data_IF_488744092184
#
_entry.id   IF_488744092184
#
_cell.length_a   1.000
_cell.length_b   1.000
_cell.length_c   1.000
_cell.angle_alpha   90.00
_cell.angle_beta   90.00
_cell.angle_gamma   90.00
#
_symmetry.space_group_name_H-M   'P 1'
#
loop_
_entity.id
_entity.type
_entity.pdbx_description
1 polymer ?
#
# COMPACT_ATOMS: atom_id res chain seq x y z
N UNK A 1 61.14 3.09 -31.46
CA UNK A 1 59.55 3.85 -30.91
C UNK A 1 58.68 3.38 -31.67
N UNK A 2 58.22 3.22 -32.92
CA UNK A 2 57.00 2.66 -33.69
C UNK A 2 56.55 1.25 -33.04
N UNK A 3 57.85 0.25 -32.71
CA UNK A 3 57.36 -1.14 -32.12
C UNK A 3 56.68 -1.07 -30.73
N UNK A 4 57.16 -0.01 -29.79
CA UNK A 4 56.52 0.41 -28.47
C UNK A 4 55.20 0.93 -28.68
N UNK A 5 55.17 1.63 -29.59
CA UNK A 5 53.69 2.41 -29.74
C UNK A 5 52.48 0.89 -30.29
N UNK A 6 52.95 -0.12 -31.01
CA UNK A 6 52.16 -1.08 -31.18
C UNK A 6 51.69 -1.97 -30.57
N UNK A 7 52.38 -2.47 -29.87
CA UNK A 7 52.34 -2.85 -27.88
C UNK A 7 51.48 -2.60 -26.97
N UNK A 8 51.27 -1.18 -27.12
CA UNK A 8 50.37 -0.34 -26.42
C UNK A 8 49.24 -0.05 -27.00
N UNK A 9 48.94 0.13 -28.40
CA UNK A 9 48.19 -0.19 -28.96
C UNK A 9 46.97 -1.72 -28.78
N UNK A 10 47.71 -2.35 -28.96
CA UNK A 10 47.95 -4.21 -29.06
C UNK A 10 47.19 -3.97 -27.81
N UNK A 11 47.68 -3.77 -26.87
CA UNK A 11 47.49 -4.10 -24.56
C UNK A 11 45.94 -3.07 -24.69
N UNK A 12 45.69 -2.27 -25.42
CA UNK A 12 44.72 -1.32 -25.07
C UNK A 12 43.56 -1.88 -25.67
N UNK A 13 43.69 -2.21 -27.15
CA UNK A 13 42.15 -3.63 -27.89
C UNK A 13 42.40 -4.90 -26.87
N UNK A 14 43.26 -5.59 -26.43
CA UNK A 14 42.64 -6.51 -25.24
C UNK A 14 42.02 -6.12 -24.42
N UNK A 15 42.19 -4.84 -23.45
CA UNK A 15 41.76 -4.38 -22.20
C UNK A 15 40.13 -3.36 -22.46
N UNK A 16 40.10 -3.45 -23.82
CA UNK A 16 38.56 -2.78 -24.32
C UNK A 16 37.50 -3.95 -24.91
N UNK A 17 37.99 -5.24 -24.95
CA UNK A 17 37.24 -6.33 -25.30
C UNK A 17 37.00 -7.28 -24.00
N UNK A 18 37.95 -7.20 -22.99
CA UNK A 18 37.14 -7.43 -21.54
C UNK A 18 36.16 -6.57 -21.33
N UNK A 19 35.53 -5.89 -21.42
CA UNK A 19 34.70 -4.93 -21.42
C UNK A 19 33.14 -4.91 -21.78
N UNK A 20 33.10 -6.19 -22.90
CA UNK A 20 32.30 -6.15 -23.40
C UNK A 20 30.96 -7.01 -23.12
N UNK A 21 31.46 -8.00 -22.16
CA UNK A 21 31.12 -9.57 -21.83
C UNK A 21 29.80 -9.77 -20.87
N UNK A 22 30.20 -8.37 -19.87
CA UNK A 22 28.91 -8.07 -18.69
C UNK A 22 28.19 -7.10 -18.81
N UNK A 23 27.74 -7.07 -19.99
CA UNK A 23 26.54 -6.02 -20.14
C UNK A 23 24.79 -6.27 -20.27
N UNK A 24 24.80 -7.60 -20.78
CA UNK A 24 23.44 -8.65 -21.21
C UNK A 24 23.72 -9.81 -20.23
N UNK A 25 23.34 -10.23 -19.56
CA UNK A 25 22.97 -11.18 -18.60
C UNK A 25 21.79 -10.60 -17.83
N UNK A 26 20.68 -10.47 -18.50
CA UNK A 26 19.24 -10.54 -18.34
C UNK A 26 18.55 -11.65 -18.53
N UNK A 27 19.31 -12.51 -16.94
CA UNK A 27 18.38 -13.27 -16.36
C UNK A 27 17.23 -13.63 -17.00
N UNK A 28 16.71 -14.09 -17.86
CA UNK A 28 15.02 -14.55 -18.09
C UNK A 28 14.26 -15.17 -16.91
N UNK A 29 13.83 -14.49 -16.08
CA UNK A 29 13.50 -15.34 -14.89
C UNK A 29 11.83 -15.57 -15.43
N UNK A 30 11.76 -16.80 -15.89
CA UNK A 30 10.48 -17.39 -16.03
C UNK A 30 9.48 -17.95 -14.74
N UNK A 31 8.81 -16.74 -14.67
CA UNK A 31 7.82 -16.99 -13.38
C UNK A 31 6.72 -18.11 -13.48
N UNK A 32 7.31 -19.79 -13.40
CA UNK A 32 6.51 -20.33 -13.36
C UNK A 32 5.37 -20.29 -12.27
N UNK A 33 4.50 -19.66 -12.41
CA UNK A 33 3.55 -19.68 -11.28
C UNK A 33 2.40 -20.43 -11.97
N UNK A 34 2.03 -21.44 -10.70
CA UNK A 34 1.00 -22.38 -10.68
C UNK A 34 -0.18 -21.92 -10.74
N UNK A 35 -1.41 -22.25 -11.66
CA UNK A 35 -2.06 -21.41 -12.02
C UNK A 35 -3.70 -21.17 -10.96
N UNK A 36 -3.34 -22.08 -9.56
CA UNK A 36 -3.87 -22.26 -8.98
C UNK A 36 -3.95 -21.05 -7.81
N UNK A 37 -2.50 -20.43 -7.60
CA UNK A 37 -1.68 -19.38 -6.84
C UNK A 37 -2.90 -18.10 -7.51
N UNK A 38 -3.11 -17.95 -8.66
CA UNK A 38 -4.16 -16.95 -9.32
C UNK A 38 -5.73 -16.86 -9.21
N UNK A 39 -6.38 -18.10 -9.26
CA UNK A 39 -7.34 -18.75 -8.65
C UNK A 39 -7.59 -18.13 -7.17
N UNK A 40 -6.61 -18.63 -6.01
CA UNK A 40 -6.78 -18.20 -4.72
C UNK A 40 -6.56 -17.00 -4.72
N UNK A 41 -5.82 -16.31 -5.50
CA UNK A 41 -5.74 -14.99 -5.22
C UNK A 41 -6.85 -13.78 -5.82
N UNK A 42 -7.63 -14.62 -6.67
CA UNK A 42 -8.88 -14.63 -7.49
C UNK A 42 -10.18 -14.10 -6.44
N UNK A 43 -10.14 -15.42 -5.22
CA UNK A 43 -10.74 -15.91 -4.50
C UNK A 43 -10.98 -14.90 -3.36
N UNK A 44 -9.25 -14.42 -2.79
CA UNK A 44 -9.06 -13.65 -1.92
C UNK A 44 -9.39 -12.27 -1.96
N UNK A 45 -9.40 -12.09 -3.32
CA UNK A 45 -9.77 -10.65 -3.55
C UNK A 45 -11.44 -10.38 -3.75
N UNK A 46 -12.30 -11.33 -4.49
CA UNK A 46 -13.23 -11.22 -4.36
C UNK A 46 -14.02 -11.63 -2.98
N UNK A 47 -13.76 -12.09 -1.91
CA UNK A 47 -14.22 -12.34 -0.63
C UNK A 47 -13.98 -10.74 0.07
N UNK A 48 -12.59 -10.53 -0.10
CA UNK A 48 -12.44 -8.90 0.39
C UNK A 48 -12.84 -7.33 -0.45
N UNK A 49 -13.43 -8.02 -1.24
CA UNK A 49 -14.44 -6.86 -2.52
C UNK A 49 -16.23 -7.11 -1.60
N UNK A 50 -16.35 -8.00 -1.37
CA UNK A 50 -18.09 -8.40 -0.72
C UNK A 50 -17.97 -8.24 1.03
N UNK A 51 -16.81 -7.72 1.61
CA UNK A 51 -16.94 -7.79 2.70
C UNK A 51 -16.81 -6.08 2.83
N UNK A 52 -18.54 -5.93 3.19
CA UNK A 52 -18.70 -4.22 3.28
C UNK A 52 -18.96 -4.28 4.97
N UNK A 53 -17.67 -4.32 5.74
CA UNK A 53 -17.61 -3.90 6.92
C UNK A 53 -17.78 -2.24 7.23
N UNK A 54 -18.18 -2.01 8.48
CA UNK A 54 -18.27 -0.67 8.84
C UNK A 54 -16.88 -0.12 9.47
N UNK A 55 -16.79 1.13 9.58
CA UNK A 55 -15.31 1.97 9.85
C UNK A 55 -15.57 3.34 10.90
N UNK A 56 -14.96 3.61 11.04
CA UNK A 56 -15.36 4.92 11.91
C UNK A 56 -14.62 6.18 11.37
N UNK A 57 -15.32 7.27 11.08
CA UNK A 57 -14.06 8.07 10.80
C UNK A 57 -14.03 9.21 12.09
N UNK A 58 -12.87 9.55 12.21
CA UNK A 58 -12.32 10.40 13.48
C UNK A 58 -12.32 11.66 13.21
N UNK A 59 -11.62 12.17 11.78
CA UNK A 59 -11.17 13.47 11.37
C UNK A 59 -11.37 13.59 9.70
N UNK A 60 -11.75 14.52 9.18
CA UNK A 60 -11.67 15.31 7.95
C UNK A 60 -11.34 17.04 8.27
N UNK A 61 -9.91 16.57 7.33
CA UNK A 61 -9.38 17.96 7.30
C UNK A 61 -8.60 18.40 6.67
N UNK A 62 -7.41 19.22 6.80
CA UNK A 62 -6.12 19.76 6.56
C UNK A 62 -4.80 18.10 6.64
N UNK A 63 -4.40 18.07 5.29
CA UNK A 63 -3.36 17.37 5.38
C UNK A 63 -1.86 16.92 6.40
N UNK A 64 -1.83 17.95 7.17
CA UNK A 64 -0.89 17.95 8.23
C UNK A 64 -1.24 17.47 9.32
N UNK A 65 -2.69 18.15 10.07
CA UNK A 65 -3.31 17.87 11.31
C UNK A 65 -4.02 16.32 11.06
N UNK A 66 -4.45 15.55 9.83
CA UNK A 66 -4.47 14.21 9.81
C UNK A 66 -3.08 13.22 9.88
N UNK A 67 -2.36 13.58 9.99
CA UNK A 67 -0.88 12.73 10.21
C UNK A 67 -0.70 12.69 11.30
N UNK A 68 -0.51 14.00 12.15
CA UNK A 68 -0.74 14.13 14.01
C UNK A 68 -2.18 13.38 14.54
N UNK A 69 -3.29 13.68 13.86
CA UNK A 69 -4.02 12.68 14.62
C UNK A 69 -4.47 11.36 14.74
N UNK A 70 -3.31 10.44 13.25
CA UNK A 70 -3.44 9.44 12.78
C UNK A 70 -2.12 8.63 13.70
N UNK A 71 -1.22 9.67 14.35
CA UNK A 71 -0.24 9.20 15.22
C UNK A 71 -1.00 9.27 16.39
N UNK A 72 -1.46 10.15 17.20
CA UNK A 72 -2.33 9.93 18.53
C UNK A 72 -3.03 8.75 18.30
N UNK A 73 -4.02 8.77 17.91
CA UNK A 73 -4.68 8.04 17.93
C UNK A 73 -3.74 6.47 17.71
N UNK A 74 -3.02 6.11 17.06
CA UNK A 74 -2.40 4.73 16.98
C UNK A 74 -1.76 4.84 18.50
N UNK A 75 -1.26 5.60 19.30
CA UNK A 75 -0.58 5.81 20.33
C UNK A 75 -1.82 5.48 22.04
N UNK A 76 -3.19 6.13 21.20
CA UNK A 76 -4.43 5.41 22.28
C UNK A 76 -5.05 4.39 22.22
N UNK A 77 -4.79 4.01 20.83
CA UNK A 77 -6.15 2.56 20.30
C UNK A 77 -4.77 1.97 19.77
N UNK A 78 -3.96 0.88 20.38
CA UNK A 78 -3.72 -0.28 20.07
C UNK A 78 -4.66 -1.20 19.50
N UNK A 79 -5.67 -1.25 19.63
CA UNK A 79 -6.76 -2.30 19.48
C UNK A 79 -7.12 -2.52 17.82
N UNK A 80 -7.22 -1.03 17.67
CA UNK A 80 -7.43 -0.74 16.06
C UNK A 80 -6.69 -0.01 15.32
N UNK A 81 -6.37 -0.44 14.03
CA UNK A 81 -6.26 0.39 13.23
C UNK A 81 -6.79 1.33 12.58
N UNK A 82 -5.54 2.64 11.89
CA UNK A 82 -6.10 3.85 11.17
C UNK A 82 -5.67 3.66 9.84
N UNK A 83 -6.44 4.51 9.04
CA UNK A 83 -6.29 4.70 7.47
C UNK A 83 -6.65 6.18 7.14
N UNK A 84 -5.45 6.30 6.40
CA UNK A 84 -6.07 7.87 5.98
C UNK A 84 -6.50 7.76 4.36
N UNK A 85 -7.53 8.37 4.35
CA UNK A 85 -8.26 8.47 2.64
C UNK A 85 -8.42 9.99 2.59
N UNK A 86 -7.44 10.04 1.53
CA UNK A 86 -7.55 11.17 0.53
C UNK A 86 -8.90 11.76 -0.39
N UNK A 87 -9.09 12.59 -0.21
CA UNK A 87 -10.47 13.26 -1.14
C UNK A 87 -10.19 14.71 -1.74
N UNK A 88 -10.26 14.75 -2.80
CA UNK A 88 -9.85 15.92 -3.52
C UNK A 88 -10.94 16.97 -3.30
N UNK A 89 -10.41 18.31 -3.26
CA UNK A 89 -9.19 18.57 -3.12
C UNK A 89 -8.18 19.03 -2.47
N UNK A 90 -8.63 19.04 -1.26
CA UNK A 90 -6.93 19.08 -0.03
C UNK A 90 -7.91 18.32 1.01
N UNK A 91 -8.73 17.67 1.33
CA UNK A 91 -9.50 16.77 2.43
C UNK A 91 -9.03 15.23 2.44
N UNK A 92 -8.33 15.45 3.46
CA UNK A 92 -7.99 13.89 4.27
C UNK A 92 -8.77 13.35 5.56
N UNK A 93 -9.59 12.21 4.89
CA UNK A 93 -10.14 11.52 6.57
C UNK A 93 -9.83 10.29 6.81
N UNK A 94 -9.70 10.37 8.12
CA UNK A 94 -8.93 9.34 8.86
C UNK A 94 -10.11 8.14 8.82
N UNK A 95 -9.94 7.01 8.59
CA UNK A 95 -10.61 5.90 9.25
C UNK A 95 -10.59 5.07 10.16
N UNK A 96 -10.89 4.48 11.23
CA UNK A 96 -10.32 3.81 12.02
C UNK A 96 -11.36 2.36 12.26
N UNK A 97 -10.74 1.31 12.02
CA UNK A 97 -10.90 -0.34 12.46
C UNK A 97 -11.31 -0.74 11.59
N UNK A 98 -12.04 -1.58 11.44
CA UNK A 98 -12.91 -2.62 10.24
C UNK A 98 -13.70 -3.38 11.14
N UNK A 99 -15.08 -3.44 11.26
CA UNK A 99 -16.09 -3.67 12.28
C UNK A 99 -16.79 -4.54 11.34
N UNK A 100 -17.17 -6.29 11.25
CA UNK A 100 -17.99 -6.88 10.83
C UNK A 100 -19.52 -6.44 10.98
N UNK A 101 -19.47 -6.37 12.08
CA UNK A 101 -20.89 -5.66 12.28
C UNK A 101 -21.20 -4.72 13.39
N UNK A 102 -22.21 -4.00 13.12
CA UNK A 102 -22.85 -2.59 13.74
C UNK A 102 -22.41 -2.50 15.07
N UNK A 103 -22.79 -3.62 16.06
CA UNK A 103 -22.68 -3.81 16.76
C UNK A 103 -20.96 -3.89 17.95
N UNK A 104 -20.95 -4.29 16.81
CA UNK A 104 -19.25 -3.89 17.35
C UNK A 104 -18.40 -2.61 17.05
N UNK A 105 -19.37 -1.94 15.79
CA UNK A 105 -18.66 -0.60 15.83
C UNK A 105 -19.43 0.39 16.86
N UNK A 106 -20.30 0.37 17.27
CA UNK A 106 -21.13 1.40 18.17
C UNK A 106 -20.20 1.33 19.71
N UNK A 107 -19.96 -0.13 20.23
CA UNK A 107 -18.81 -0.07 20.75
C UNK A 107 -17.79 0.18 21.01
N UNK A 108 -17.24 0.13 19.81
CA UNK A 108 -15.78 1.26 19.95
C UNK A 108 -16.12 2.57 19.47
N UNK A 109 -17.30 2.74 19.21
CA UNK A 109 -17.62 4.49 18.64
C UNK A 109 -17.61 5.16 19.49
N UNK A 110 -18.66 3.90 21.21
CA UNK A 110 -18.54 4.87 22.37
C UNK A 110 -17.62 5.01 22.92
N UNK A 111 -15.87 4.70 22.79
CA UNK A 111 -14.90 4.40 23.35
C UNK A 111 -14.11 5.35 22.48
N UNK A 112 -14.46 5.49 21.39
CA UNK A 112 -13.60 6.75 20.53
C UNK A 112 -13.85 7.75 20.60
N UNK A 113 -15.76 8.16 20.99
CA UNK A 113 -15.90 9.55 21.16
C UNK A 113 -15.65 10.03 22.25
N UNK A 114 -15.25 9.64 23.59
CA UNK A 114 -14.28 10.27 24.49
C UNK A 114 -13.20 10.76 24.16
N UNK A 115 -12.49 10.97 23.03
CA UNK A 115 -11.34 11.69 22.97
C UNK A 115 -11.61 12.38 21.83
N UNK A 116 -12.06 11.79 20.84
CA UNK A 116 -12.57 12.20 19.42
C UNK A 116 -14.13 12.48 19.41
N UNK A 117 -14.75 13.22 19.92
CA UNK A 117 -16.21 13.92 19.64
C UNK A 117 -16.70 13.64 18.17
N UNK A 118 -15.94 14.24 17.57
CA UNK A 118 -16.33 13.90 15.81
C UNK A 118 -16.47 13.06 15.50
N UNK A 119 -16.60 11.76 16.01
CA UNK A 119 -16.46 10.32 15.92
C UNK A 119 -17.83 9.63 15.14
N UNK A 120 -18.08 9.44 14.12
CA UNK A 120 -19.07 8.55 13.30
C UNK A 120 -19.20 7.77 12.92
N UNK A 121 -19.65 6.65 12.72
CA UNK A 121 -20.11 4.89 12.17
C UNK A 121 -20.07 5.16 10.42
N UNK A 122 -19.46 5.26 9.88
CA UNK A 122 -19.14 5.57 8.03
C UNK A 122 -20.06 3.98 8.02
N UNK A 123 -21.36 3.29 7.25
CA UNK A 123 -21.98 2.95 6.92
C UNK A 123 -21.24 2.18 5.29
N UNK A 124 -20.89 1.16 5.49
CA UNK A 124 -20.45 0.49 4.13
C UNK A 124 -21.49 0.41 3.06
N UNK A 125 -21.02 1.34 2.10
CA UNK A 125 -21.81 1.12 0.96
C UNK A 125 -21.42 0.01 0.12
N UNK A 126 -22.75 -0.17 -0.57
CA UNK A 126 -23.20 -1.55 -0.97
C UNK A 126 -23.12 -1.27 -2.56
N UNK A 127 -21.71 -1.45 -2.78
CA UNK A 127 -21.76 -1.51 -4.32
C UNK A 127 -23.23 -1.95 -4.65
N UNK A 128 -23.95 -1.19 -5.96
CA UNK A 128 -25.04 -2.08 -6.40
C UNK A 128 -24.11 -2.90 -7.73
N UNK A 129 -24.21 -4.11 -7.44
CA UNK A 129 -23.72 -4.39 -8.56
C UNK A 129 -24.35 -4.55 -9.79
N UNK A 130 -24.75 -3.94 -10.94
CA UNK A 130 -25.76 -3.67 -11.92
C UNK A 130 -25.34 -4.93 -12.38
N UNK A 131 -26.82 -6.17 -12.54
CA UNK A 131 -26.57 -7.19 -13.40
C UNK A 131 -26.39 -7.36 -14.80
#
# INVERSE_FOLDING_TARGET
MIKNLFKIIALAVLFLSISIVDANAQGVVTVNQDNDIDRLLALKKSVNKSQFNYTIQIYKGNANNAVKVQSEFREDFTDWSSTIKFDPPNNRKIWVGNFKTRLEADRALVKIKRKYNAAFILKPKKEKIEP
#
